data_IF_100902439107
#
_entry.id   IF_100902439107
#
_cell.length_a   1.000
_cell.length_b   1.000
_cell.length_c   1.000
_cell.angle_alpha   90.00
_cell.angle_beta   90.00
_cell.angle_gamma   90.00
#
_symmetry.space_group_name_H-M   'P 1'
#
loop_
_entity.id
_entity.type
_entity.pdbx_description
1 polymer ?
#
# COMPACT_ATOMS: atom_id res chain seq x y z
N UNK A 1 -19.81 -2.24 6.17
CA UNK A 1 -18.74 -1.60 6.66
C UNK A 1 -17.68 -0.47 5.54
N UNK A 2 -16.77 0.46 5.90
CA UNK A 2 -15.55 0.96 5.36
C UNK A 2 -15.24 0.17 3.84
N UNK A 3 -14.92 0.96 3.23
CA UNK A 3 -13.75 0.09 2.11
C UNK A 3 -13.10 0.35 2.30
N UNK A 4 -11.86 -0.19 1.89
CA UNK A 4 -10.64 0.24 2.50
C UNK A 4 -9.48 -0.17 1.38
N UNK A 5 -8.67 0.98 0.70
CA UNK A 5 -7.93 0.33 -0.70
C UNK A 5 -6.55 0.71 0.14
N UNK A 6 -5.43 -0.26 -0.32
CA UNK A 6 -4.58 -0.26 -0.11
C UNK A 6 -3.41 0.13 -1.08
N UNK A 7 -2.57 1.13 -0.69
CA UNK A 7 -1.75 2.27 -2.08
C UNK A 7 -0.46 2.39 -1.88
N UNK A 8 0.02 1.75 -2.62
CA UNK A 8 1.32 1.45 -2.74
C UNK A 8 1.87 2.56 -3.19
N UNK A 9 2.89 3.57 -2.37
CA UNK A 9 3.30 4.84 -2.91
C UNK A 9 5.01 4.87 -3.14
N UNK A 10 5.23 3.59 -3.80
CA UNK A 10 6.31 3.02 -4.12
C UNK A 10 6.16 3.16 -5.71
N UNK A 11 7.78 3.01 -6.08
CA UNK A 11 7.87 3.11 -7.87
C UNK A 11 7.23 1.85 -8.13
N UNK A 12 6.63 2.42 -9.27
CA UNK A 12 6.13 0.81 -10.19
C UNK A 12 7.26 -0.96 -9.85
N UNK A 13 8.37 -0.60 -9.92
CA UNK A 13 8.94 -2.35 -10.03
C UNK A 13 9.06 -2.28 -8.77
N UNK A 14 8.69 -1.47 -7.52
CA UNK A 14 8.61 -2.58 -6.49
C UNK A 14 6.94 -2.91 -6.00
N UNK A 15 5.97 -2.19 -6.74
CA UNK A 15 4.92 -2.54 -6.92
C UNK A 15 4.72 -3.76 -7.78
N UNK A 16 5.40 -3.95 -8.79
CA UNK A 16 5.04 -5.09 -9.79
C UNK A 16 5.96 -6.51 -8.95
N UNK A 17 6.93 -6.37 -8.32
CA UNK A 17 7.92 -7.11 -7.72
C UNK A 17 7.16 -7.63 -6.78
N UNK A 18 6.60 -7.33 -5.72
CA UNK A 18 5.51 -7.84 -4.77
C UNK A 18 4.81 -6.43 -3.83
N UNK A 19 3.13 -7.04 -4.06
CA UNK A 19 2.41 -6.02 -3.30
C UNK A 19 1.05 -6.30 -2.31
N UNK A 20 1.05 -5.85 -1.44
CA UNK A 20 -0.24 -6.01 -1.21
C UNK A 20 -1.47 -6.79 -1.93
N UNK A 21 -2.29 -7.59 -1.61
CA UNK A 21 -3.28 -8.20 -2.46
C UNK A 21 -4.50 -6.63 -3.06
N UNK A 22 -4.37 -6.92 -3.97
CA UNK A 22 -5.15 -5.93 -4.37
C UNK A 22 -5.17 -4.45 -4.39
N UNK A 23 -3.77 -4.03 -3.76
CA UNK A 23 -3.23 -2.77 -3.92
C UNK A 23 -3.40 -2.03 -5.13
N UNK A 24 -3.61 -0.43 -5.29
CA UNK A 24 -3.07 0.28 -6.08
C UNK A 24 -1.71 0.49 -6.27
N UNK A 25 -0.94 0.85 -7.36
CA UNK A 25 0.22 1.70 -7.71
C UNK A 25 0.41 3.20 -7.70
N UNK A 26 0.60 4.01 -6.34
CA UNK A 26 0.25 5.52 -7.15
C UNK A 26 1.89 5.97 -6.56
N UNK A 27 2.59 6.49 -6.94
CA UNK A 27 3.81 6.94 -6.87
C UNK A 27 3.76 7.85 -6.02
N UNK A 28 4.64 8.29 -5.14
CA UNK A 28 3.98 9.69 -4.28
C UNK A 28 4.28 10.98 -4.81
N UNK A 29 5.51 10.97 -5.91
CA UNK A 29 5.53 11.96 -6.69
C UNK A 29 4.41 11.84 -7.58
N UNK A 30 3.78 10.77 -8.56
CA UNK A 30 2.91 11.20 -9.42
C UNK A 30 1.21 11.29 -8.67
N UNK A 31 1.17 11.10 -7.47
CA UNK A 31 -0.07 11.83 -6.65
C UNK A 31 -0.49 13.26 -7.21
N UNK A 32 -1.54 12.88 -8.31
CA UNK A 32 -2.18 14.56 -8.87
C UNK A 32 -3.45 14.47 -8.96
N UNK A 33 -4.08 15.77 -9.14
CA UNK A 33 -5.42 15.67 -9.29
C UNK A 33 -5.87 14.61 -10.67
N UNK A 34 -4.85 14.81 -11.59
CA UNK A 34 -5.38 14.14 -12.88
C UNK A 34 -5.14 12.55 -12.49
N UNK A 35 -4.03 11.61 -12.22
CA UNK A 35 -3.76 10.80 -11.46
C UNK A 35 -4.61 10.01 -10.82
N UNK A 36 -5.57 10.79 -10.01
CA UNK A 36 -6.12 10.49 -8.89
C UNK A 36 -7.83 11.02 -9.13
N UNK A 37 -8.42 11.06 -10.52
CA UNK A 37 -9.33 11.61 -10.66
C UNK A 37 -10.36 10.56 -10.64
N UNK A 38 -9.68 9.34 -10.68
CA UNK A 38 -10.85 8.47 -11.34
C UNK A 38 -11.23 7.26 -10.09
N UNK A 39 -10.07 8.16 -8.70
CA UNK A 39 -10.45 7.04 -7.33
C UNK A 39 -11.67 7.72 -6.79
N UNK A 40 -12.37 6.67 -5.73
CA UNK A 40 -13.34 7.02 -5.23
C UNK A 40 -13.21 7.65 -3.81
N UNK A 41 -13.44 9.03 -3.87
CA UNK A 41 -13.31 10.15 -2.82
C UNK A 41 -14.01 9.33 -1.30
N UNK A 42 -14.88 8.23 -1.40
CA UNK A 42 -15.67 7.89 -0.05
C UNK A 42 -14.87 6.23 -0.05
N UNK A 43 -13.90 6.11 -0.25
CA UNK A 43 -13.03 4.83 0.09
C UNK A 43 -11.78 5.78 0.48
N UNK A 44 -11.44 4.39 2.42
CA UNK A 44 -10.29 5.09 3.39
C UNK A 44 -9.45 4.38 2.32
N UNK A 45 -8.19 4.93 2.00
CA UNK A 45 -6.84 4.90 0.87
C UNK A 45 -5.53 4.60 2.19
N UNK A 46 -5.21 3.60 2.46
CA UNK A 46 -4.10 3.13 3.48
C UNK A 46 -2.60 3.04 2.61
N UNK A 47 -1.84 3.99 2.79
CA UNK A 47 -0.92 4.03 1.98
C UNK A 47 0.17 3.47 2.62
N UNK A 48 1.60 2.74 2.07
CA UNK A 48 2.39 1.50 2.07
C UNK A 48 3.46 1.60 1.63
N UNK A 49 4.80 1.94 2.15
CA UNK A 49 6.25 1.79 1.80
C UNK A 49 6.90 0.60 1.98
N UNK A 50 8.12 0.65 1.16
CA UNK A 50 8.74 -1.12 1.75
C UNK A 50 8.75 -1.42 3.48
N UNK A 51 8.87 -0.31 4.74
CA UNK A 51 8.91 -0.47 5.44
C UNK A 51 9.62 0.56 6.81
N UNK A 52 9.75 0.38 7.75
CA UNK A 52 9.57 1.30 8.75
C UNK A 52 11.27 1.86 8.17
N UNK A 53 11.17 3.39 8.15
CA UNK A 53 12.31 4.35 7.60
C UNK A 53 12.25 4.91 6.46
N UNK A 54 11.42 4.02 5.87
CA UNK A 54 10.96 4.41 3.79
C UNK A 54 9.82 5.48 4.30
N UNK A 55 10.05 6.74 3.65
CA UNK A 55 9.03 7.80 3.99
C UNK A 55 8.03 8.30 2.81
N UNK A 56 8.21 7.39 1.75
CA UNK A 56 7.34 7.07 0.76
C UNK A 56 5.67 7.49 0.89
N UNK A 57 5.43 6.50 1.86
CA UNK A 57 4.01 6.17 2.37
C UNK A 57 3.73 7.68 3.11
N UNK A 58 4.84 8.17 3.60
CA UNK A 58 4.49 9.07 4.51
C UNK A 58 3.89 10.64 3.54
N UNK A 59 4.93 10.66 2.64
CA UNK A 59 4.74 11.67 1.51
C UNK A 59 3.09 11.14 0.87
N UNK A 60 3.33 10.14 0.38
CA UNK A 60 1.64 9.32 -0.85
C UNK A 60 0.81 10.16 0.50
N UNK A 61 0.80 9.85 2.06
CA UNK A 61 -0.92 10.42 3.02
C UNK A 61 -0.93 11.50 2.81
N UNK A 62 0.31 12.48 3.05
CA UNK A 62 0.35 14.16 2.78
C UNK A 62 -0.26 14.34 1.47
N UNK A 63 0.21 13.70 0.19
CA UNK A 63 -0.31 14.16 -1.03
C UNK A 63 -1.87 13.80 -1.48
N UNK A 64 -2.16 12.62 -1.09
CA UNK A 64 -3.36 12.14 -1.05
C UNK A 64 -4.33 12.79 -0.26
N UNK A 65 -4.66 13.01 0.80
CA UNK A 65 -4.75 14.11 1.72
C UNK A 65 -5.01 15.66 1.31
N UNK A 66 -4.30 15.98 1.10
CA UNK A 66 -4.11 17.04 0.15
C UNK A 66 -5.05 17.32 -1.28
N UNK A 67 -4.80 16.12 -1.81
CA UNK A 67 -5.99 16.12 -2.88
C UNK A 67 -7.83 15.64 -2.39
N UNK A 68 -7.86 16.05 -1.31
CA UNK A 68 -9.38 15.35 -0.29
C UNK A 68 -9.77 14.10 0.36
N UNK A 69 -8.84 13.11 -0.42
CA UNK A 69 -8.63 11.48 0.01
C UNK A 69 -9.20 11.79 1.67
N UNK A 70 -9.20 10.45 2.15
CA UNK A 70 -9.61 9.77 3.37
C UNK A 70 -8.19 9.25 3.34
N UNK A 71 -7.27 9.19 3.81
CA UNK A 71 -5.86 8.36 3.92
C UNK A 71 -5.53 8.06 5.51
N UNK A 72 -4.76 6.42 5.33
CA UNK A 72 -3.80 6.86 6.63
C UNK A 72 -2.93 5.69 6.02
N UNK A 73 -2.05 5.55 7.10
CA UNK A 73 -0.41 5.11 6.84
C UNK A 73 -0.24 3.50 7.21
N UNK A 74 0.13 2.44 6.92
CA UNK A 74 0.66 1.20 7.03
C UNK A 74 2.34 1.77 7.38
N UNK A 75 2.45 2.36 8.65
CA UNK A 75 3.72 2.02 9.14
C UNK A 75 5.09 1.28 8.88
N UNK A 76 4.60 0.30 9.36
CA UNK A 76 5.52 -1.01 8.94
C UNK A 76 5.55 -1.36 7.55
N UNK A 77 5.07 -1.01 6.73
CA UNK A 77 4.55 -1.14 4.78
C UNK A 77 4.35 -2.60 4.52
N UNK A 78 5.04 -2.81 3.39
CA UNK A 78 5.04 -4.31 2.49
C UNK A 78 5.88 -5.41 3.73
N UNK A 79 6.97 -4.70 4.35
CA UNK A 79 7.97 -5.69 5.41
C UNK A 79 7.42 -6.19 6.46
N UNK A 80 6.11 -5.62 7.02
CA UNK A 80 6.01 -5.70 8.55
C UNK A 80 4.69 -6.54 7.90
N UNK A 81 3.91 -6.23 7.17
CA UNK A 81 3.07 -7.09 6.11
C UNK A 81 3.45 -9.03 6.26
N UNK A 82 4.79 -8.62 5.45
CA UNK A 82 4.90 -9.96 4.98
C UNK A 82 5.95 -10.39 6.39
N UNK A 83 6.14 -10.23 7.35
CA UNK A 83 6.53 -10.44 8.80
C UNK A 83 5.52 -11.39 9.45
N UNK A 84 4.07 -10.47 9.16
CA UNK A 84 3.41 -11.53 9.90
C UNK A 84 2.52 -12.54 9.22
N UNK A 85 2.88 -12.70 8.02
CA UNK A 85 3.00 -13.71 7.50
C UNK A 85 1.55 -13.36 6.14
N UNK A 86 1.29 -12.22 6.15
CA UNK A 86 -0.06 -11.89 4.87
C UNK A 86 0.15 -12.15 3.95
N UNK A 87 -0.35 -12.67 2.89
CA UNK A 87 0.09 -12.96 1.43
C UNK A 87 0.73 -11.81 0.96
N UNK A 88 1.27 -11.73 -0.06
CA UNK A 88 1.38 -10.79 -1.13
C UNK A 88 0.89 -11.51 -2.87
N UNK A 89 0.99 -10.48 -3.51
CA UNK A 89 1.18 -10.56 -4.87
C UNK A 89 1.92 -9.93 -5.86
N UNK A 90 2.17 -10.15 -7.19
CA UNK A 90 3.14 -9.81 -8.18
C UNK A 90 4.47 -10.57 -8.29
N UNK A 91 5.70 -10.41 -9.09
CA UNK A 91 6.44 -11.60 -9.35
C UNK A 91 6.63 -12.30 -8.48
N UNK A 92 7.00 -11.58 -7.32
CA UNK A 92 7.52 -12.37 -5.98
C UNK A 92 6.85 -12.93 -4.77
N UNK A 93 5.22 -12.34 -5.09
CA UNK A 93 4.11 -12.57 -4.32
C UNK A 93 4.47 -13.94 -3.45
N UNK A 94 3.82 -14.45 -2.09
CA UNK A 94 3.48 -15.61 -1.62
C UNK A 94 2.20 -15.50 -1.28
N UNK A 95 1.95 -16.82 -1.65
CA UNK A 95 0.21 -17.32 -0.80
C UNK A 95 0.18 -17.53 0.79
N UNK A 96 -0.46 -16.65 1.28
CA UNK A 96 -0.33 -17.18 3.09
C UNK A 96 -0.50 -18.22 3.31
N UNK A 97 -1.27 -18.23 4.52
CA UNK A 97 -1.16 -19.84 5.12
C UNK A 97 -0.57 -20.46 5.91
N UNK A 98 0.58 -20.78 4.67
CA UNK A 98 1.65 -21.21 5.04
C UNK A 98 2.18 -20.76 6.78
N UNK A 99 2.61 -19.78 6.31
CA UNK A 99 2.71 -19.02 7.63
C UNK A 99 2.46 -19.73 9.01
N UNK A 100 1.47 -19.81 9.19
CA UNK A 100 0.51 -20.35 9.98
C UNK A 100 1.40 -21.80 11.27
N UNK A 101 2.17 -22.27 10.21
CA UNK A 101 2.61 -23.69 10.93
C UNK A 101 3.38 -23.07 11.64
N UNK A 102 3.75 -21.66 11.81
CA UNK A 102 4.90 -21.52 12.27
C UNK A 102 4.42 -21.06 13.73
N UNK A 103 3.43 -20.86 13.54
CA UNK A 103 2.67 -20.55 14.81
C UNK A 103 3.53 -20.21 15.63
N UNK A 104 4.65 -20.46 15.97
CA UNK A 104 5.40 -20.16 17.06
C UNK A 104 5.26 -19.76 18.26
#
# INVERSE_FOLDING_TARGET
>A
GEKVIALDARKYFGYEAEHIPSAINIPHREMTIESTKHLDATVLYVTYCDGIGCNASTKGALNMTRLGFKVKELIGGIEWWKFDGYATEGINGKQTGLKFECAC
#
